data_IF_210132130949
#
_entry.id   IF_210132130949
#
_cell.length_a   1.000
_cell.length_b   1.000
_cell.length_c   1.000
_cell.angle_alpha   90.00
_cell.angle_beta   90.00
_cell.angle_gamma   90.00
#
_symmetry.space_group_name_H-M   'P 1'
#
loop_
_entity.id
_entity.type
_entity.pdbx_description
1 polymer ?
#
# COMPACT_ATOMS: atom_id res chain seq x y z
N UNK A 1 -1.13 31.56 35.75
CA UNK A 1 -1.71 32.02 34.19
C UNK A 1 -0.72 31.54 32.78
N UNK A 2 -1.19 31.09 32.37
CA UNK A 2 -0.58 31.02 30.77
C UNK A 2 0.74 30.73 30.59
N UNK A 3 1.28 29.54 30.39
CA UNK A 3 2.17 29.19 29.51
C UNK A 3 2.26 27.50 29.44
N UNK A 4 0.94 27.09 28.60
CA UNK A 4 1.11 26.07 27.80
C UNK A 4 0.21 25.75 26.80
N UNK A 5 -0.35 27.23 26.25
CA UNK A 5 -1.16 27.24 24.81
C UNK A 5 -0.22 27.57 24.09
N UNK A 6 1.18 28.14 24.02
CA UNK A 6 1.86 28.83 22.55
C UNK A 6 2.69 27.09 21.89
N UNK A 7 3.05 26.65 22.36
CA UNK A 7 3.89 25.69 22.08
C UNK A 7 3.24 24.90 20.75
N UNK A 8 2.17 24.41 20.72
CA UNK A 8 1.24 23.62 19.96
C UNK A 8 0.97 24.25 18.73
N UNK A 9 0.38 25.61 18.65
CA UNK A 9 0.39 26.40 16.92
C UNK A 9 1.61 26.64 16.22
N UNK A 10 3.07 26.45 16.97
CA UNK A 10 4.21 26.47 15.93
C UNK A 10 4.55 25.39 15.21
N UNK A 11 4.17 24.53 16.10
CA UNK A 11 4.86 23.10 15.51
C UNK A 11 4.07 22.50 14.27
N UNK A 12 3.09 22.96 14.19
CA UNK A 12 2.28 22.68 12.89
C UNK A 12 2.56 23.07 12.00
N UNK A 13 2.77 24.47 12.32
CA UNK A 13 3.28 25.82 11.05
C UNK A 13 4.47 25.05 10.55
N UNK A 14 5.25 24.95 10.90
CA UNK A 14 6.59 24.29 10.27
C UNK A 14 6.48 23.40 9.78
N UNK A 15 5.80 22.23 9.75
CA UNK A 15 5.31 20.67 9.39
C UNK A 15 4.78 21.50 7.89
N UNK A 16 3.57 22.22 7.80
CA UNK A 16 3.06 22.59 6.93
C UNK A 16 3.90 23.17 5.96
N UNK A 17 4.39 23.94 6.53
CA UNK A 17 5.91 24.99 5.67
C UNK A 17 6.47 23.60 5.00
N UNK A 18 6.86 22.78 5.30
CA UNK A 18 8.29 21.82 4.88
C UNK A 18 7.28 21.02 4.20
N UNK A 19 5.87 20.82 4.22
CA UNK A 19 4.69 20.03 3.38
C UNK A 19 4.86 20.62 1.89
N UNK A 20 4.23 21.46 2.19
CA UNK A 20 4.04 22.57 1.25
C UNK A 20 5.21 22.61 -0.10
N UNK A 21 6.38 22.58 0.82
CA UNK A 21 7.85 22.94 -0.02
C UNK A 21 7.92 21.61 -0.77
N UNK A 22 7.29 20.69 0.12
CA UNK A 22 7.85 19.37 -0.71
C UNK A 22 6.76 18.94 -2.10
N UNK A 23 5.40 19.21 -1.55
CA UNK A 23 4.64 19.36 -2.87
C UNK A 23 5.41 20.38 -4.24
N UNK A 24 5.60 21.87 -3.83
CA UNK A 24 6.39 22.78 -4.64
C UNK A 24 7.47 22.34 -5.64
N UNK A 25 7.99 21.10 -4.69
CA UNK A 25 9.55 20.35 -5.20
C UNK A 25 8.97 19.19 -6.28
N UNK A 26 7.56 18.76 -5.84
CA UNK A 26 6.95 17.49 -7.35
C UNK A 26 6.74 18.31 -8.36
N UNK A 27 6.75 19.74 -8.52
CA UNK A 27 6.13 20.87 -9.77
C UNK A 27 4.89 21.33 -8.35
N UNK A 28 4.37 21.06 -7.56
CA UNK A 28 2.81 22.05 -7.57
C UNK A 28 1.62 20.55 -7.40
N UNK A 29 0.53 21.04 -6.89
CA UNK A 29 -0.14 20.45 -6.67
C UNK A 29 -0.81 19.69 -7.83
N UNK A 30 -0.55 20.81 -8.58
CA UNK A 30 -1.34 20.57 -10.15
C UNK A 30 -0.63 19.36 -11.36
N UNK A 31 0.94 19.15 -10.10
CA UNK A 31 1.55 18.00 -11.05
C UNK A 31 1.46 16.52 -10.76
N UNK A 32 0.83 16.78 -9.49
CA UNK A 32 0.90 15.14 -8.51
C UNK A 32 -0.35 14.84 -9.05
N UNK A 33 -0.57 14.14 -9.41
CA UNK A 33 -1.33 12.91 -10.16
C UNK A 33 -2.04 11.57 -8.91
N UNK A 34 -1.06 11.39 -8.19
CA UNK A 34 -1.32 10.41 -7.19
C UNK A 34 -0.17 10.23 -6.15
N UNK A 35 -0.53 9.86 -4.66
CA UNK A 35 0.17 9.76 -3.96
C UNK A 35 0.33 8.52 -3.36
N UNK A 36 1.10 8.43 -3.18
CA UNK A 36 1.15 6.66 -2.41
C UNK A 36 2.25 6.78 -1.23
N UNK A 37 2.47 5.69 -0.32
CA UNK A 37 4.03 5.50 0.41
C UNK A 37 3.43 4.45 1.15
N UNK A 38 4.94 3.97 0.69
CA UNK A 38 5.64 2.76 2.12
C UNK A 38 5.88 2.87 3.10
N UNK A 39 6.68 2.02 3.68
CA UNK A 39 7.01 2.26 5.15
C UNK A 39 8.37 2.86 4.52
N UNK A 40 9.31 3.06 4.17
CA UNK A 40 10.44 3.77 3.75
C UNK A 40 10.32 4.66 2.92
N UNK A 41 9.68 4.77 1.93
CA UNK A 41 9.20 5.69 0.31
C UNK A 41 8.08 6.15 0.23
N UNK A 42 8.30 7.23 -0.41
CA UNK A 42 6.95 8.17 -0.48
C UNK A 42 7.12 7.82 -2.40
N UNK A 43 6.66 7.61 -3.04
CA UNK A 43 6.07 6.94 -4.50
C UNK A 43 5.08 8.29 -4.91
N UNK A 44 5.22 8.69 -5.85
CA UNK A 44 4.29 10.17 -6.06
C UNK A 44 4.64 10.12 -7.60
N UNK A 45 3.15 9.79 -8.30
CA UNK A 45 2.88 9.75 -9.83
C UNK A 45 3.26 11.50 -10.36
N UNK A 46 3.56 12.16 -11.38
CA UNK A 46 3.78 13.17 -11.62
C UNK A 46 3.45 13.21 -12.77
N UNK A 47 2.52 14.30 -13.10
CA UNK A 47 2.16 14.24 -14.98
C UNK A 47 3.64 14.93 -15.64
N UNK A 48 4.90 15.66 -15.21
CA UNK A 48 5.67 16.21 -15.84
C UNK A 48 6.79 16.31 -14.57
N UNK A 49 8.03 15.39 -15.57
CA UNK A 49 9.16 15.17 -14.55
C UNK A 49 10.03 16.18 -14.55
N UNK A 50 9.92 17.78 -15.76
CA UNK A 50 10.65 18.21 -15.15
C UNK A 50 10.72 19.28 -14.29
N UNK A 51 9.36 19.20 -13.94
CA UNK A 51 9.14 20.20 -12.66
C UNK A 51 9.10 19.73 -11.62
N UNK A 52 9.86 18.30 -11.27
CA UNK A 52 10.01 17.51 -10.23
C UNK A 52 11.36 18.07 -9.76
N UNK A 53 11.99 18.82 -8.88
CA UNK A 53 12.70 19.15 -8.36
C UNK A 53 13.72 17.87 -7.36
N UNK A 54 14.59 17.04 -7.84
CA UNK A 54 15.32 16.30 -7.14
C UNK A 54 16.08 16.41 -6.10
N UNK A 55 17.22 17.77 -6.37
CA UNK A 55 18.19 18.18 -5.59
C UNK A 55 17.47 18.93 -4.04
N UNK A 56 15.70 19.64 -4.44
CA UNK A 56 14.92 20.08 -3.29
C UNK A 56 14.37 19.08 -2.74
N UNK A 57 13.92 17.85 -3.24
CA UNK A 57 13.71 16.87 -2.50
C UNK A 57 14.82 16.05 -1.60
N UNK A 58 16.06 16.01 -1.84
CA UNK A 58 17.09 15.59 -0.98
C UNK A 58 17.34 16.75 0.04
N UNK A 59 17.31 17.95 -0.46
CA UNK A 59 17.51 19.01 0.54
C UNK A 59 16.48 19.07 1.87
N UNK A 60 15.40 18.69 1.09
CA UNK A 60 14.28 18.40 2.32
C UNK A 60 14.23 17.58 2.96
N UNK A 61 15.40 16.41 2.84
CA UNK A 61 16.04 15.12 3.69
C UNK A 61 15.40 13.84 3.34
N UNK A 62 15.25 13.86 1.58
CA UNK A 62 15.26 12.59 1.32
C UNK A 62 16.57 12.25 1.15
N UNK A 63 16.77 10.79 1.55
CA UNK A 63 17.80 9.67 1.35
C UNK A 63 18.41 9.80 0.45
N UNK A 64 17.32 9.29 -0.89
CA UNK A 64 17.27 9.70 -1.96
C UNK A 64 16.30 9.56 -2.80
N UNK A 65 16.36 10.09 -4.15
CA UNK A 65 15.31 9.77 -5.21
C UNK A 65 15.66 9.05 -6.17
N UNK A 66 14.55 8.54 -6.68
CA UNK A 66 14.25 7.81 -7.64
C UNK A 66 13.33 7.82 -8.80
N UNK A 67 13.61 8.06 -10.11
CA UNK A 67 12.49 8.53 -11.12
C UNK A 67 12.75 7.40 -12.09
N UNK A 68 11.18 6.51 -12.12
CA UNK A 68 11.00 5.44 -12.87
C UNK A 68 9.73 5.51 -13.87
N UNK A 69 10.10 6.11 -15.08
CA UNK A 69 8.79 7.17 -16.00
C UNK A 69 8.40 8.23 -15.10
N UNK A 70 7.06 8.61 -15.21
CA UNK A 70 6.51 9.23 -14.61
C UNK A 70 6.28 9.22 -13.22
N UNK A 71 6.66 8.13 -12.20
CA UNK A 71 7.17 7.90 -10.98
C UNK A 71 7.85 8.52 -10.42
N UNK A 72 7.92 9.34 -9.30
CA UNK A 72 9.08 9.64 -8.13
C UNK A 72 8.86 9.05 -7.09
N UNK A 73 10.05 8.44 -6.73
CA UNK A 73 9.89 7.58 -5.40
C UNK A 73 11.02 8.34 -4.66
N UNK A 74 10.41 9.34 -3.47
CA UNK A 74 11.80 9.80 -2.10
C UNK A 74 11.77 8.83 -1.00
N UNK A 75 12.89 8.54 -1.03
CA UNK A 75 13.06 7.76 0.86
C UNK A 75 13.44 8.75 1.93
N UNK A 76 12.28 8.92 2.80
CA UNK A 76 12.50 9.23 3.88
C UNK A 76 12.26 8.53 5.13
N UNK A 77 12.29 6.88 4.90
CA UNK A 77 12.80 6.38 5.88
C UNK A 77 11.56 5.99 6.86
N UNK A 78 10.88 6.13 7.94
CA UNK A 78 9.57 5.98 8.57
C UNK A 78 8.94 7.31 8.58
N UNK A 79 9.55 8.36 7.97
CA UNK A 79 9.03 9.31 7.89
C UNK A 79 7.69 9.90 6.44
N UNK A 80 8.10 8.50 5.87
CA UNK A 80 7.37 8.50 4.67
C UNK A 80 5.74 8.46 4.82
N UNK A 81 5.12 7.62 5.40
CA UNK A 81 4.04 7.68 5.54
C UNK A 81 3.58 9.14 6.46
N UNK A 82 4.31 9.21 7.51
CA UNK A 82 3.67 10.92 7.74
C UNK A 82 3.44 11.88 6.71
N UNK A 83 4.83 11.62 6.11
CA UNK A 83 4.90 12.87 4.99
C UNK A 83 3.49 12.91 3.94
N UNK A 84 3.78 11.45 3.44
CA UNK A 84 2.34 11.46 2.17
C UNK A 84 1.01 11.55 3.18
N UNK A 85 0.42 11.21 4.43
CA UNK A 85 -0.67 12.09 4.86
C UNK A 85 -0.65 13.59 5.36
N UNK A 86 0.55 13.90 5.49
CA UNK A 86 0.44 15.57 6.02
C UNK A 86 0.12 16.50 3.92
N UNK A 87 1.24 15.79 3.23
CA UNK A 87 0.51 16.33 1.99
C UNK A 87 -1.04 15.85 1.40
N UNK A 88 -1.61 14.72 1.40
CA UNK A 88 -2.85 14.87 1.83
C UNK A 88 -3.76 15.27 2.20
N UNK A 89 -3.17 15.77 3.25
CA UNK A 89 -4.56 16.90 4.20
C UNK A 89 -4.34 17.80 2.93
N UNK A 90 -3.01 18.31 3.57
CA UNK A 90 -2.94 19.77 2.99
C UNK A 90 -3.50 20.13 1.05
N UNK A 91 -3.55 19.01 0.55
CA UNK A 91 -4.04 18.49 -0.69
C UNK A 91 -5.92 18.44 -0.67
N UNK A 92 -6.10 18.36 0.61
CA UNK A 92 -7.76 18.03 0.91
C UNK A 92 -8.03 18.74 1.47
N UNK A 93 -7.00 19.78 2.00
CA UNK A 93 -7.67 20.85 3.47
C UNK A 93 -7.83 22.37 2.28
N UNK A 94 -7.80 22.08 1.16
CA UNK A 94 -8.69 23.15 0.62
C UNK A 94 -10.57 23.04 0.96
N UNK A 95 -10.80 22.15 0.76
CA UNK A 95 -11.86 21.86 1.65
C UNK A 95 -12.28 21.58 3.11
N UNK A 96 -12.50 22.40 3.67
CA UNK A 96 -12.37 22.33 5.21
C UNK A 96 -11.96 21.32 6.47
N UNK A 97 -12.30 22.40 7.46
CA UNK A 97 -11.24 21.55 8.75
C UNK A 97 -12.51 20.67 9.04
N UNK A 98 -11.79 19.25 9.38
CA UNK A 98 -12.41 18.42 10.70
C UNK A 98 -11.37 17.16 10.55
N UNK A 99 -10.59 17.56 11.67
CA UNK A 99 -9.90 16.15 12.34
C UNK A 99 -10.12 15.03 12.01
N UNK A 100 -9.63 13.69 11.33
CA UNK A 100 -9.64 12.29 11.06
C UNK A 100 -8.91 11.86 12.14
N UNK A 101 -9.65 11.53 13.28
CA UNK A 101 -9.19 10.67 14.48
C UNK A 101 -8.57 9.62 13.18
N UNK A 102 -8.27 8.23 13.63
CA UNK A 102 -7.49 6.83 13.21
C UNK A 102 -8.33 6.14 12.77
N UNK A 103 -8.54 6.25 11.34
CA UNK A 103 -9.56 5.81 10.55
C UNK A 103 -8.21 4.95 10.22
N UNK A 104 -8.64 3.35 10.67
CA UNK A 104 -8.41 2.41 10.24
C UNK A 104 -8.66 2.35 8.64
N UNK A 105 -7.70 2.24 7.78
CA UNK A 105 -7.77 1.90 6.52
C UNK A 105 -8.53 0.55 5.86
N UNK A 106 -9.75 0.10 5.30
CA UNK A 106 -9.78 -0.73 4.45
C UNK A 106 -8.92 -0.45 3.04
N UNK A 107 -8.29 -0.81 2.78
CA UNK A 107 -7.63 -0.74 0.89
C UNK A 107 -8.87 -1.51 0.66
N UNK A 108 -9.77 -0.44 -0.27
CA UNK A 108 -10.33 -1.14 -1.54
C UNK A 108 -9.48 -0.26 -3.00
N UNK A 109 -8.60 -1.58 -3.35
CA UNK A 109 -8.06 -0.63 -4.64
C UNK A 109 -8.45 -1.34 -5.93
N UNK A 110 -9.74 -1.06 -6.33
CA UNK A 110 -9.84 -1.59 -7.88
C UNK A 110 -9.07 -0.97 -8.55
N UNK A 111 -8.17 -1.61 -9.34
CA UNK A 111 -7.37 -1.24 -10.63
C UNK A 111 -7.64 -2.74 -11.67
N UNK A 112 -8.78 -2.44 -12.59
CA UNK A 112 -8.80 -2.44 -13.81
C UNK A 112 -8.32 -1.76 -14.73
N UNK A 113 -6.95 -1.74 -15.22
CA UNK A 113 -7.34 -1.92 -16.73
C UNK A 113 -5.71 -2.50 -17.10
N UNK A 114 -5.25 -4.10 -17.40
CA UNK A 114 -5.17 -4.21 -18.78
C UNK A 114 -3.99 -3.91 -19.36
N UNK A 115 -3.28 -5.15 -19.89
CA UNK A 115 -2.38 -4.74 -20.69
C UNK A 115 -2.59 -6.30 -21.01
N UNK A 116 -2.14 -7.31 -22.35
CA UNK A 116 -3.15 -8.26 -22.76
C UNK A 116 -1.84 -9.38 -22.84
N UNK A 117 -1.42 -10.00 -22.22
CA UNK A 117 -1.25 -11.13 -22.61
C UNK A 117 -1.10 -12.74 -21.43
N UNK A 118 -2.11 -13.33 -23.03
CA UNK A 118 -2.41 -14.45 -22.19
C UNK A 118 -1.20 -15.84 -22.47
N UNK A 119 -0.64 -15.49 -21.10
CA UNK A 119 0.28 -16.94 -20.81
C UNK A 119 -0.48 -18.02 -20.48
N UNK A 120 -0.89 -18.58 -20.93
CA UNK A 120 -1.60 -20.18 -20.48
C UNK A 120 -1.29 -20.80 -19.71
N UNK A 121 -2.20 -20.99 -18.65
CA UNK A 121 -1.33 -21.70 -17.53
C UNK A 121 -1.22 -22.77 -17.69
N UNK A 122 -0.03 -23.47 -17.02
CA UNK A 122 0.23 -24.71 -17.49
C UNK A 122 -0.12 -26.20 -16.97
N UNK A 123 -0.02 -27.37 -17.31
CA UNK A 123 -0.98 -28.06 -17.48
C UNK A 123 -0.55 -28.70 -15.42
N UNK A 124 0.47 -28.36 -15.00
CA UNK A 124 0.65 -28.43 -13.26
C UNK A 124 0.31 -27.30 -13.00
N UNK A 125 0.02 -26.07 -13.19
CA UNK A 125 -0.25 -25.20 -12.25
C UNK A 125 -1.83 -25.33 -12.55
N UNK A 126 -2.42 -25.62 -13.07
CA UNK A 126 -4.01 -26.26 -13.25
C UNK A 126 -4.37 -27.36 -12.32
N UNK A 127 -3.48 -28.25 -12.40
CA UNK A 127 -3.72 -29.44 -11.44
C UNK A 127 -3.68 -28.66 -10.17
N UNK A 128 -2.15 -27.88 -9.82
CA UNK A 128 -1.97 -27.66 -8.24
C UNK A 128 -3.16 -26.44 -8.11
N UNK A 129 -3.57 -25.95 -8.95
CA UNK A 129 -4.85 -24.80 -8.60
C UNK A 129 -6.24 -25.95 -7.99
N UNK A 130 -6.39 -26.73 -8.89
CA UNK A 130 -7.42 -27.44 -8.39
C UNK A 130 -7.23 -28.23 -6.91
N UNK A 131 -6.30 -28.95 -6.62
CA UNK A 131 -5.79 -29.45 -5.62
C UNK A 131 -6.01 -28.44 -4.20
N UNK A 132 -5.54 -26.72 -4.73
CA UNK A 132 -5.65 -25.73 -3.24
C UNK A 132 -6.91 -25.76 -3.49
N UNK A 133 -7.67 -25.51 -4.27
CA UNK A 133 -9.25 -25.34 -4.41
C UNK A 133 -9.82 -26.49 -3.71
N UNK A 134 -9.74 -27.96 -3.93
CA UNK A 134 -9.91 -28.71 -2.87
C UNK A 134 -10.05 -28.60 -1.55
N UNK A 135 -8.45 -28.20 -1.05
CA UNK A 135 -7.84 -28.13 0.14
C UNK A 135 -8.51 -27.19 1.13
N UNK A 136 -9.08 -26.38 0.26
CA UNK A 136 -9.85 -24.98 0.59
C UNK A 136 -11.32 -25.08 1.32
N UNK A 137 -11.42 -26.43 1.26
CA UNK A 137 -12.97 -27.02 1.55
C UNK A 137 -13.82 -26.59 -0.40
N UNK A 138 -13.39 -26.49 -1.65
CA UNK A 138 -14.05 -26.59 -2.71
C UNK A 138 -14.06 -24.92 -3.04
N UNK A 139 -14.36 -24.44 -4.39
CA UNK A 139 -14.66 -22.94 -4.53
C UNK A 139 -15.83 -22.41 -3.65
N UNK A 140 -16.67 -23.03 -4.10
CA UNK A 140 -18.08 -22.41 -3.04
C UNK A 140 -17.71 -21.69 -1.79
N UNK A 141 -16.46 -22.62 -1.26
CA UNK A 141 -16.43 -22.50 0.36
C UNK A 141 -15.46 -20.61 0.42
N UNK A 142 -14.65 -20.64 -0.95
CA UNK A 142 -13.88 -19.43 -0.66
C UNK A 142 -14.70 -18.23 -1.07
N UNK A 143 -14.41 -17.20 -0.26
CA UNK A 143 -15.42 -16.04 -0.30
C UNK A 143 -14.57 -15.48 -0.89
N UNK A 144 -13.21 -15.10 -0.89
CA UNK A 144 -11.94 -13.65 -0.95
C UNK A 144 -10.87 -14.89 -0.93
N UNK A 145 -10.08 -14.55 -2.10
CA UNK A 145 -8.43 -15.06 -2.22
C UNK A 145 -7.86 -13.56 -3.13
N UNK A 146 -7.07 -13.27 -2.01
CA UNK A 146 -6.01 -11.79 -2.62
C UNK A 146 -4.39 -12.47 -2.18
N UNK A 147 -4.06 -12.06 -3.19
CA UNK A 147 -2.21 -12.14 -3.21
C UNK A 147 -1.82 -10.65 -2.32
N UNK A 148 -1.35 -10.79 -1.21
CA UNK A 148 -0.88 -9.78 -0.14
C UNK A 148 0.35 -9.33 -0.13
N UNK A 149 0.95 -10.54 -0.87
CA UNK A 149 2.46 -10.73 -0.59
C UNK A 149 3.18 -11.73 -2.03
N UNK A 150 4.21 -11.50 -2.51
CA UNK A 150 5.11 -12.17 -3.49
C UNK A 150 4.84 -14.25 -2.72
N UNK A 151 4.74 -14.19 -1.39
CA UNK A 151 4.58 -15.25 -0.44
C UNK A 151 3.85 -15.69 0.01
N UNK A 152 2.48 -14.69 -0.03
CA UNK A 152 1.18 -14.66 0.75
C UNK A 152 0.22 -14.69 0.23
N UNK A 153 -0.97 -15.68 0.27
CA UNK A 153 -2.53 -15.62 -0.17
C UNK A 153 -2.87 -15.25 1.41
N UNK A 154 -4.05 -14.38 1.13
CA UNK A 154 -5.02 -14.04 1.82
C UNK A 154 -6.48 -14.77 1.39
N UNK A 155 -6.65 -15.40 2.17
CA UNK A 155 -8.31 -16.44 1.79
C UNK A 155 -9.12 -16.33 2.94
N UNK A 156 -9.94 -16.06 2.46
CA UNK A 156 -11.31 -15.30 3.26
C UNK A 156 -12.47 -17.05 2.71
N UNK A 157 -12.97 -17.49 4.15
CA UNK A 157 -13.40 -19.31 3.71
C UNK A 157 -14.50 -18.74 4.25
N UNK A 158 -16.13 -19.32 4.15
CA UNK A 158 -17.29 -19.29 4.76
C UNK A 158 -16.99 -20.32 5.75
N UNK A 159 -16.73 -21.73 5.68
CA UNK A 159 -16.29 -22.39 6.54
C UNK A 159 -14.77 -23.01 6.71
N UNK A 160 -14.31 -22.56 7.77
CA UNK A 160 -12.82 -23.14 8.37
C UNK A 160 -12.28 -24.58 8.89
N UNK A 161 -13.34 -25.35 8.99
CA UNK A 161 -13.63 -26.76 9.25
C UNK A 161 -13.21 -27.57 8.09
N UNK A 162 -13.46 -26.85 7.18
CA UNK A 162 -13.24 -27.92 6.11
C UNK A 162 -11.99 -27.46 5.00
N UNK A 163 -10.94 -26.83 5.57
CA UNK A 163 -9.60 -26.88 5.34
C UNK A 163 -9.07 -27.97 5.47
N UNK A 164 -8.19 -28.36 4.58
CA UNK A 164 -7.11 -29.60 4.23
C UNK A 164 -5.93 -29.02 4.86
N UNK A 165 -5.82 -28.59 6.15
CA UNK A 165 -4.29 -28.21 6.13
C UNK A 165 -3.19 -29.24 5.84
N UNK A 166 -3.52 -30.17 5.66
CA UNK A 166 -2.11 -31.18 5.51
C UNK A 166 -2.09 -31.17 3.84
N UNK A 167 -3.35 -30.90 3.57
CA UNK A 167 -3.40 -30.71 1.45
C UNK A 167 -2.38 -30.17 1.12
N UNK A 168 -3.15 -28.68 1.94
CA UNK A 168 -2.30 -27.02 2.23
C UNK A 168 -0.78 -27.56 1.75
N UNK A 169 -0.16 -27.89 3.07
CA UNK A 169 1.09 -28.50 2.89
C UNK A 169 2.13 -28.80 1.96
N UNK A 170 1.47 -30.28 1.34
CA UNK A 170 1.68 -31.31 0.81
C UNK A 170 2.02 -30.29 -0.81
N UNK A 171 0.98 -29.65 -1.12
CA UNK A 171 0.93 -29.02 -2.35
C UNK A 171 1.85 -27.10 -2.07
N UNK A 172 3.06 -26.94 -1.11
CA UNK A 172 3.81 -25.75 -1.20
C UNK A 172 3.44 -24.76 -0.26
N UNK A 173 2.51 -25.05 0.10
CA UNK A 173 1.77 -23.90 1.43
C UNK A 173 2.29 -24.30 2.58
N UNK A 174 3.70 -23.41 2.92
CA UNK A 174 4.59 -23.79 4.25
C UNK A 174 3.90 -23.44 5.72
N UNK A 175 2.94 -22.31 5.08
CA UNK A 175 2.18 -22.23 6.94
C UNK A 175 0.61 -21.54 6.73
N UNK A 176 0.04 -21.64 7.34
CA UNK A 176 -1.53 -21.52 7.58
C UNK A 176 -1.25 -20.86 8.87
N UNK A 177 -1.62 -19.50 8.59
CA UNK A 177 -2.14 -18.86 9.90
C UNK A 177 -3.42 -17.54 9.30
N UNK A 178 -4.17 -18.18 10.79
CA UNK A 178 -5.66 -17.94 10.87
C UNK A 178 -5.08 -16.49 11.91
N UNK A 179 -6.05 -15.66 11.18
CA UNK A 179 -5.96 -13.95 10.88
C UNK A 179 -7.33 -13.59 12.22
N UNK A 180 -8.09 -14.59 11.81
CA UNK A 180 -9.56 -14.06 12.58
C UNK A 180 -10.42 -15.27 12.55
N UNK A 181 -11.61 -15.35 12.47
CA UNK A 181 -12.75 -16.61 12.80
C UNK A 181 -12.99 -17.29 11.06
N UNK A 182 -12.97 -15.92 9.92
CA UNK A 182 -13.13 -16.58 8.78
C UNK A 182 -11.70 -16.42 7.50
N UNK A 183 -10.39 -15.71 8.28
CA UNK A 183 -9.85 -14.82 7.42
C UNK A 183 -8.59 -15.96 7.99
N UNK A 184 -7.52 -16.30 6.82
CA UNK A 184 -6.18 -16.80 6.73
C UNK A 184 -5.02 -16.38 6.16
N UNK A 185 -3.97 -16.37 6.45
CA UNK A 185 -3.22 -16.31 5.91
C UNK A 185 -2.22 -17.59 4.97
N UNK A 186 -2.25 -17.79 3.91
CA UNK A 186 -1.47 -19.06 3.08
C UNK A 186 0.07 -18.18 2.76
N UNK A 187 1.14 -18.89 3.71
CA UNK A 187 2.23 -18.51 3.28
C UNK A 187 2.54 -19.78 2.17
N UNK A 188 2.75 -19.43 0.88
CA UNK A 188 3.12 -19.72 0.24
C UNK A 188 5.12 -19.88 -0.22
N UNK A 189 5.58 -20.53 -0.42
CA UNK A 189 6.99 -20.29 -0.82
C UNK A 189 7.83 -19.66 -1.91
N UNK A 190 8.65 -19.19 -2.01
CA UNK A 190 9.27 -18.24 -3.53
C UNK A 190 9.76 -19.65 -4.10
N UNK A 191 8.68 -20.57 -5.03
CA UNK A 191 9.47 -21.66 -6.04
C UNK A 191 10.02 -21.26 -7.27
#
# INVERSE_FOLDING_TARGET
LFSSSQKTEQRDTEKEVMTQQLIAAFGGEKNILSLGACITRLRIEVKDLDLADQQRLKALGAAGVIIAGNNVQAIFGPRSETLMQQMQNLLTQTEQGENPAPQERPLKQTEQRNSKKSKQLSPKQRQQRSQWIAALGSADNIIRLEPCALTRLRVQLKDAALIDEKRLKEEGVQAIVPVGDDLFHLLIGLD
#
